data_IF_098974147371
#
_entry.id   IF_098974147371
#
_cell.length_a   1.000
_cell.length_b   1.000
_cell.length_c   1.000
_cell.angle_alpha   90.00
_cell.angle_beta   90.00
_cell.angle_gamma   90.00
#
_symmetry.space_group_name_H-M   'P 1'
#
loop_
_entity.id
_entity.type
_entity.pdbx_description
1 polymer ?
#
# COMPACT_ATOMS: atom_id res chain seq x y z
N UNK A 1 -20.18 -9.19 -8.65
CA UNK A 1 -18.67 -9.01 -8.88
C UNK A 1 -18.52 -7.23 -8.77
N UNK A 2 -17.26 -7.01 -8.30
CA UNK A 2 -16.88 -5.74 -8.24
C UNK A 2 -16.27 -4.85 -9.36
N UNK A 3 -17.01 -3.88 -9.61
CA UNK A 3 -17.26 -2.88 -10.62
C UNK A 3 -15.70 -2.83 -11.11
N UNK A 4 -14.91 -2.50 -12.19
CA UNK A 4 -13.62 -1.68 -12.94
C UNK A 4 -13.38 -0.21 -11.85
N UNK A 5 -14.65 0.59 -12.04
CA UNK A 5 -15.02 1.96 -11.39
C UNK A 5 -14.51 1.93 -9.87
N UNK A 6 -15.09 0.54 -9.11
CA UNK A 6 -14.80 0.41 -7.87
C UNK A 6 -13.47 0.09 -7.44
N UNK A 7 -13.25 -1.20 -7.89
CA UNK A 7 -11.35 -1.39 -7.93
C UNK A 7 -10.68 -0.03 -8.11
N UNK A 8 -10.58 0.62 -9.14
CA UNK A 8 -10.21 1.74 -9.17
C UNK A 8 -10.30 2.98 -8.33
N UNK A 9 -11.21 3.41 -7.67
CA UNK A 9 -11.86 4.11 -6.95
C UNK A 9 -10.99 3.44 -5.82
N UNK A 10 -10.61 1.98 -5.16
CA UNK A 10 -10.41 1.21 -4.01
C UNK A 10 -8.68 1.64 -3.95
N UNK A 11 -8.36 1.10 -5.02
CA UNK A 11 -6.60 1.56 -5.41
C UNK A 11 -6.48 3.00 -5.61
N UNK A 12 -7.18 3.84 -5.65
CA UNK A 12 -6.40 5.39 -5.58
C UNK A 12 -6.87 5.83 -3.86
N UNK A 13 -7.81 5.18 -3.43
CA UNK A 13 -8.07 5.60 -2.09
C UNK A 13 -6.54 4.95 -1.46
N UNK A 14 -6.32 3.59 -1.53
CA UNK A 14 -5.27 3.07 -0.50
C UNK A 14 -3.94 3.48 -1.12
N UNK A 15 -3.68 4.03 -2.02
CA UNK A 15 -2.47 4.73 -2.30
C UNK A 15 -2.61 6.11 -1.74
N UNK A 16 -3.63 6.91 -1.64
CA UNK A 16 -3.74 8.45 -1.52
C UNK A 16 -3.69 7.78 0.12
N UNK A 17 -4.00 7.39 1.03
CA UNK A 17 -4.08 7.11 2.45
C UNK A 17 -2.72 6.62 2.76
N UNK A 18 -2.13 5.72 1.96
CA UNK A 18 -0.62 5.34 2.33
C UNK A 18 0.21 6.88 1.68
N UNK A 19 0.50 7.79 0.96
CA UNK A 19 0.95 8.85 0.89
C UNK A 19 0.69 9.52 1.86
N UNK A 20 -0.14 9.39 2.51
CA UNK A 20 -0.98 10.28 4.00
C UNK A 20 -0.17 9.94 5.05
N UNK A 21 0.48 8.74 5.14
CA UNK A 21 1.00 7.48 5.99
C UNK A 21 2.76 8.28 6.08
N UNK A 22 2.76 8.29 4.54
CA UNK A 22 4.61 8.20 4.93
C UNK A 22 4.57 10.40 4.55
N UNK A 23 3.37 11.20 4.69
CA UNK A 23 4.19 12.14 5.56
C UNK A 23 4.16 12.54 6.88
N UNK A 24 3.13 11.70 7.34
CA UNK A 24 3.57 11.62 8.81
C UNK A 24 4.81 10.85 9.06
N UNK A 25 5.38 9.98 8.35
CA UNK A 25 6.49 9.37 8.79
C UNK A 25 8.01 9.67 8.63
N UNK A 26 7.49 11.16 7.36
CA UNK A 26 8.43 11.81 7.47
C UNK A 26 8.82 13.08 8.24
N UNK A 27 7.82 13.03 8.76
CA UNK A 27 8.20 13.91 10.48
C UNK A 27 9.14 13.44 11.61
N UNK A 28 8.97 11.99 11.60
CA UNK A 28 9.81 11.35 13.29
C UNK A 28 11.77 11.38 12.42
N UNK A 29 12.25 10.40 13.31
CA UNK A 29 13.14 10.04 12.77
C UNK A 29 13.77 9.24 11.85
N UNK A 30 15.12 8.96 11.76
CA UNK A 30 15.48 7.74 10.81
C UNK A 30 15.79 6.46 11.96
N UNK A 31 16.22 7.17 13.29
CA UNK A 31 16.28 6.01 14.47
C UNK A 31 15.02 5.56 15.01
N UNK A 32 14.12 6.19 15.26
CA UNK A 32 12.28 6.09 15.17
C UNK A 32 11.80 5.08 14.07
N UNK A 33 11.92 5.55 12.83
CA UNK A 33 11.67 4.90 11.57
C UNK A 33 12.06 3.24 11.86
N UNK A 34 13.31 2.75 12.07
CA UNK A 34 13.49 1.75 12.35
C UNK A 34 13.82 0.93 13.89
N UNK A 35 13.12 1.77 14.86
CA UNK A 35 13.02 1.33 15.67
C UNK A 35 11.92 0.45 15.73
N UNK A 36 12.71 -1.07 16.98
CA UNK A 36 12.39 -2.59 17.16
C UNK A 36 10.77 -2.26 18.28
N UNK A 37 9.63 -3.16 17.82
CA UNK A 37 8.89 -3.48 17.92
C UNK A 37 8.36 -5.13 18.04
N UNK A 38 7.98 -5.63 19.43
CA UNK A 38 7.58 -6.85 19.39
C UNK A 38 6.88 -7.35 18.50
N UNK A 39 5.37 -6.12 18.51
CA UNK A 39 4.38 -6.89 18.06
C UNK A 39 4.64 -6.30 15.97
N UNK A 40 3.97 -7.47 15.44
CA UNK A 40 3.96 -7.26 14.02
C UNK A 40 4.93 -7.68 13.14
N UNK A 41 5.95 -6.72 12.49
CA UNK A 41 6.44 -7.08 11.45
C UNK A 41 7.99 -6.14 12.32
N UNK A 42 7.71 -5.72 13.57
CA UNK A 42 8.64 -5.09 13.99
C UNK A 42 9.45 -3.54 14.04
N UNK A 43 9.49 -2.76 13.19
CA UNK A 43 9.26 -1.33 13.14
C UNK A 43 8.55 -0.70 11.88
N UNK A 44 8.12 0.67 12.21
CA UNK A 44 7.43 1.11 11.11
C UNK A 44 8.15 0.87 9.42
N UNK A 45 9.28 0.95 9.77
CA UNK A 45 10.69 0.64 8.47
C UNK A 45 10.07 -0.85 7.97
N UNK A 46 9.62 -1.65 8.12
CA UNK A 46 9.30 -3.28 8.14
C UNK A 46 8.26 -3.53 7.42
N UNK A 47 7.45 -2.60 8.16
CA UNK A 47 5.94 -2.72 8.26
C UNK A 47 5.68 -1.70 6.37
N UNK A 48 5.93 -0.81 6.36
CA UNK A 48 6.12 -0.27 5.36
C UNK A 48 6.86 -0.64 3.92
N UNK A 49 8.27 -1.10 4.50
CA UNK A 49 8.70 -1.90 2.96
C UNK A 49 8.03 -3.31 2.75
N UNK A 50 6.98 -3.52 3.35
CA UNK A 50 6.60 -5.01 3.88
C UNK A 50 5.34 -5.00 2.55
N UNK A 51 4.67 -3.66 3.15
CA UNK A 51 3.45 -3.36 1.92
C UNK A 51 4.12 -3.19 0.53
N UNK A 52 4.85 -2.14 0.30
CA UNK A 52 5.86 -2.10 -1.12
C UNK A 52 5.84 -3.43 -1.70
N UNK A 53 6.68 -4.16 -1.02
CA UNK A 53 7.24 -5.78 -0.99
C UNK A 53 6.48 -6.40 -1.77
N UNK A 54 5.34 -6.57 -0.75
CA UNK A 54 3.56 -7.26 -1.36
C UNK A 54 2.99 -6.82 -2.84
N UNK A 55 2.94 -5.56 -2.48
CA UNK A 55 2.20 -5.06 -3.86
C UNK A 55 2.88 -4.97 -4.96
N UNK A 56 4.51 -4.97 -4.90
CA UNK A 56 4.92 -5.49 -5.82
C UNK A 56 5.41 -6.81 -6.67
N UNK A 57 5.15 -7.80 -5.62
CA UNK A 57 5.45 -9.50 -6.30
C UNK A 57 3.57 -9.54 -6.51
N UNK A 58 2.65 -8.85 -6.02
CA UNK A 58 1.51 -9.19 -6.36
C UNK A 58 1.15 -8.95 -7.52
N UNK A 59 1.89 -7.52 -8.35
CA UNK A 59 1.99 -6.66 -9.17
C UNK A 59 2.48 -7.88 -10.43
N UNK A 60 3.52 -8.21 -10.21
CA UNK A 60 4.51 -9.26 -11.24
C UNK A 60 3.35 -10.27 -11.89
N UNK A 61 2.45 -11.01 -10.58
CA UNK A 61 2.24 -11.95 -10.70
C UNK A 61 0.49 -11.34 -11.49
N UNK A 62 0.25 -10.46 -11.18
CA UNK A 62 -1.48 -10.14 -12.03
C UNK A 62 -0.77 -10.14 -13.77
N UNK A 63 0.60 -9.31 -13.46
CA UNK A 63 1.26 -9.12 -15.11
C UNK A 63 1.81 -10.61 -15.53
N UNK A 64 1.78 -11.77 -15.25
CA UNK A 64 2.33 -13.37 -15.35
C UNK A 64 3.40 -13.27 -15.24
N UNK A 65 4.17 -12.37 -14.97
CA UNK A 65 6.15 -12.04 -15.00
C UNK A 65 6.60 -13.05 -13.94
N UNK A 66 7.24 -13.48 -13.81
CA UNK A 66 8.33 -13.66 -12.57
C UNK A 66 8.26 -13.72 -11.33
N UNK A 67 8.50 -14.20 -10.61
CA UNK A 67 8.63 -13.53 -8.83
C UNK A 67 9.52 -12.58 -8.60
N UNK A 68 9.51 -11.85 -8.22
CA UNK A 68 10.21 -10.58 -8.16
C UNK A 68 11.04 -10.83 -6.82
N UNK A 69 10.42 -11.89 -5.68
CA UNK A 69 10.94 -12.04 -4.59
C UNK A 69 10.67 -11.09 -3.05
N UNK A 70 11.17 -11.11 -2.25
CA UNK A 70 10.66 -9.97 -1.03
C UNK A 70 11.57 -8.53 -1.31
N UNK A 71 11.65 -7.87 -0.83
CA UNK A 71 12.90 -6.56 -0.41
C UNK A 71 13.40 -6.39 0.76
N UNK A 72 14.11 -6.84 1.32
CA UNK A 72 15.11 -6.70 2.32
C UNK A 72 14.83 -5.36 2.96
N UNK A 73 14.61 -5.49 4.13
CA UNK A 73 13.79 -4.36 5.28
C UNK A 73 15.37 -3.61 5.64
N UNK A 74 16.53 -4.02 5.48
CA UNK A 74 17.50 -3.59 5.64
C UNK A 74 18.49 -2.52 4.69
N UNK A 75 17.92 -3.02 3.60
CA UNK A 75 17.77 -1.99 2.24
C UNK A 75 17.97 -0.73 2.26
N UNK A 76 16.66 -0.83 3.27
CA UNK A 76 16.10 1.16 3.36
C UNK A 76 15.70 1.49 4.50
N UNK A 77 17.47 1.81 5.04
CA UNK A 77 17.47 2.21 6.50
C UNK A 77 17.11 3.98 6.54
N UNK A 78 16.86 4.14 5.72
CA UNK A 78 16.36 6.24 5.41
C UNK A 78 14.84 6.01 5.23
N UNK A 79 14.28 6.93 5.80
CA UNK A 79 12.37 7.17 5.40
C UNK A 79 12.39 7.28 4.22
N UNK A 80 12.99 8.49 3.73
CA UNK A 80 13.07 8.71 2.21
C UNK A 80 13.22 8.40 1.02
N UNK A 81 14.11 7.10 1.03
CA UNK A 81 14.81 6.06 0.67
C UNK A 81 13.82 4.92 0.61
N UNK A 82 12.93 4.37 1.31
CA UNK A 82 11.60 3.63 1.40
C UNK A 82 10.35 3.96 0.87
N UNK A 83 10.13 5.82 1.09
CA UNK A 83 9.19 6.47 0.25
C UNK A 83 9.24 6.06 -0.99
N UNK A 84 10.76 6.38 -1.93
CA UNK A 84 10.98 6.24 -2.99
C UNK A 84 10.80 5.26 -4.20
N UNK A 85 11.02 4.21 -3.27
CA UNK A 85 10.57 2.72 -3.62
C UNK A 85 9.53 2.60 -3.21
N UNK A 86 8.32 3.00 -2.46
CA UNK A 86 6.93 2.66 -2.74
C UNK A 86 6.52 3.52 -3.39
N UNK A 87 6.77 4.68 -3.99
CA UNK A 87 6.26 5.31 -4.65
C UNK A 87 6.43 4.63 -6.21
N UNK A 88 7.29 4.09 -6.79
CA UNK A 88 7.93 3.64 -7.80
C UNK A 88 6.96 2.39 -7.46
N UNK A 89 6.87 1.40 -7.00
CA UNK A 89 5.72 0.50 -7.11
C UNK A 89 4.47 1.16 -6.49
N UNK A 90 3.69 2.23 -6.21
CA UNK A 90 2.49 2.47 -6.23
C UNK A 90 2.15 3.29 -7.38
N UNK A 91 3.11 4.10 -8.36
CA UNK A 91 3.06 4.17 -9.67
C UNK A 91 2.87 3.06 -10.76
N UNK A 92 3.60 2.10 -10.59
CA UNK A 92 3.29 0.66 -11.32
C UNK A 92 2.20 0.16 -11.06
N UNK A 93 1.41 -0.04 -10.26
CA UNK A 93 0.12 -0.26 -9.54
C UNK A 93 -0.78 0.33 -9.90
N UNK A 94 -0.54 1.60 -10.35
CA UNK A 94 -1.94 3.06 -10.42
C UNK A 94 -1.79 2.38 -12.38
N UNK A 95 -0.89 2.33 -12.72
CA UNK A 95 -0.50 2.48 -14.19
C UNK A 95 -1.24 1.12 -14.47
N UNK A 96 -0.99 -0.17 -14.04
CA UNK A 96 -1.81 -1.25 -14.57
C UNK A 96 -3.21 -1.20 -14.20
N UNK A 97 -3.36 -0.88 -13.06
CA UNK A 97 -5.08 -0.78 -12.77
C UNK A 97 -5.94 0.46 -13.89
N UNK A 98 -4.83 1.10 -13.88
CA UNK A 98 -5.55 2.38 -15.24
C UNK A 98 -5.93 1.90 -16.47
N UNK A 99 -4.93 0.95 -16.95
CA UNK A 99 -5.12 0.12 -18.14
C UNK A 99 -5.80 -1.69 -18.39
N UNK A 100 -6.15 -1.52 -16.84
CA UNK A 100 -6.96 -3.10 -17.08
C UNK A 100 -8.32 -3.04 -17.70
N UNK A 101 -9.00 -4.11 -18.12
CA UNK A 101 -10.54 -3.89 -18.74
C UNK A 101 -11.48 -5.02 -17.62
N UNK A 102 -12.81 -4.62 -17.86
CA UNK A 102 -13.83 -5.15 -17.22
C UNK A 102 -13.60 -6.39 -17.43
N UNK A 103 -13.42 -7.18 -18.51
CA UNK A 103 -12.94 -8.85 -18.58
C UNK A 103 -12.29 -8.95 -18.23
N UNK A 104 -11.00 -8.60 -17.45
CA UNK A 104 -9.46 -9.15 -17.50
C UNK A 104 -9.50 -9.13 -15.74
N UNK A 105 -10.43 -8.25 -15.12
CA UNK A 105 -10.69 -8.70 -13.66
C UNK A 105 -10.97 -9.75 -13.53
N UNK A 106 -11.99 -10.61 -14.10
CA UNK A 106 -12.97 -12.15 -13.56
C UNK A 106 -11.59 -13.38 -14.27
N UNK A 107 -10.35 -13.10 -15.14
CA UNK A 107 -9.82 -13.69 -15.25
C UNK A 107 -8.57 -14.21 -14.06
N UNK A 108 -8.19 -15.32 -13.99
CA UNK A 108 -6.83 -15.41 -13.01
C UNK A 108 -6.07 -15.83 -13.61
N UNK A 109 -4.90 -14.68 -12.75
CA UNK A 109 -3.61 -14.76 -13.49
C UNK A 109 -2.93 -16.41 -13.76
N UNK A 110 -1.58 -16.60 -14.55
CA UNK A 110 -1.33 -17.73 -14.41
C UNK A 110 -0.91 -18.27 -12.88
N UNK A 111 -1.06 -19.76 -12.51
CA UNK A 111 -1.05 -20.04 -11.52
C UNK A 111 -1.44 -19.87 -10.14
N UNK A 112 -2.49 -18.80 -10.61
CA UNK A 112 -3.04 -17.92 -9.10
C UNK A 112 -4.54 -18.60 -9.28
N UNK A 113 -4.83 -18.73 -7.73
CA UNK A 113 -6.13 -19.04 -7.57
C UNK A 113 -7.39 -18.23 -7.57
N UNK A 114 -7.22 -16.96 -7.38
CA UNK A 114 -7.54 -16.01 -7.26
C UNK A 114 -8.09 -15.13 -8.72
N UNK A 115 -8.94 -14.18 -9.24
CA UNK A 115 -8.87 -13.63 -10.05
C UNK A 115 -8.29 -11.79 -9.86
N UNK A 116 -8.37 -11.58 -10.96
CA UNK A 116 -7.00 -10.05 -10.94
C UNK A 116 -8.41 -9.63 -9.59
N UNK A 117 -9.75 -9.22 -9.70
CA UNK A 117 -10.27 -8.26 -9.04
C UNK A 117 -9.94 -9.13 -7.54
N UNK A 118 -10.04 -9.88 -7.13
CA UNK A 118 -9.56 -10.94 -5.65
C UNK A 118 -8.40 -10.06 -5.06
N UNK A 119 -7.14 -10.32 -6.11
CA UNK A 119 -5.92 -9.96 -5.63
C UNK A 119 -6.15 -8.42 -5.24
N UNK A 120 -6.93 -7.78 -6.14
CA UNK A 120 -6.89 -6.42 -5.96
C UNK A 120 -7.46 -5.44 -4.80
N UNK A 121 -8.49 -6.58 -4.65
CA UNK A 121 -9.07 -6.40 -3.08
C UNK A 121 -8.51 -6.39 -1.88
N UNK A 122 -7.76 -7.63 -2.32
CA UNK A 122 -6.81 -7.76 -1.45
C UNK A 122 -5.84 -7.14 -1.32
N UNK A 123 -5.30 -6.36 -1.56
CA UNK A 123 -4.12 -5.51 -1.80
C UNK A 123 -4.68 -4.47 -0.89
N UNK A 124 -5.88 -3.46 -1.16
CA UNK A 124 -6.45 -2.66 -0.74
C UNK A 124 -6.55 -3.22 0.88
N UNK A 125 -7.57 -4.38 1.19
CA UNK A 125 -7.21 -4.86 2.30
C UNK A 125 -6.32 -5.19 3.29
N UNK A 126 -5.16 -5.53 2.71
CA UNK A 126 -3.88 -5.85 3.12
C UNK A 126 -3.47 -4.86 3.75
N UNK A 127 -3.13 -3.58 2.95
CA UNK A 127 -2.58 -2.03 3.27
C UNK A 127 -3.07 -1.58 4.17
N UNK A 128 -4.98 -1.44 4.29
CA UNK A 128 -5.81 -0.66 5.91
C UNK A 128 -5.51 -1.65 6.80
N UNK A 129 -4.67 -2.74 7.20
CA UNK A 129 -4.42 -3.74 7.99
C UNK A 129 -2.86 -3.59 8.54
N UNK A 130 -2.13 -3.18 7.36
CA UNK A 130 -0.70 -2.82 8.09
C UNK A 130 -0.80 -1.31 8.10
N UNK A 131 -1.57 -0.13 7.34
CA UNK A 131 -1.66 1.32 7.86
C UNK A 131 -2.28 1.38 9.27
N UNK A 132 -3.61 0.67 9.61
CA UNK A 132 -3.54 1.23 11.11
C UNK A 132 -2.22 0.80 11.96
N UNK A 133 -1.89 -0.36 12.37
CA UNK A 133 -0.71 -0.84 13.22
C UNK A 133 0.29 0.45 12.68
N UNK A 134 0.97 0.44 11.65
CA UNK A 134 1.96 2.34 11.85
C UNK A 134 1.04 3.55 12.27
N UNK A 135 -0.04 3.61 12.09
CA UNK A 135 -0.39 4.82 12.89
C UNK A 135 -0.83 4.66 14.36
N UNK A 136 -1.18 3.91 14.87
CA UNK A 136 -0.69 3.33 15.93
C UNK A 136 0.56 3.44 16.69
N UNK A 137 1.73 3.21 16.08
CA UNK A 137 3.64 3.39 16.42
C UNK A 137 3.15 5.00 15.97
N UNK A 138 2.90 5.44 14.95
CA UNK A 138 3.05 6.90 14.71
C UNK A 138 2.16 8.02 16.08
N UNK A 139 1.25 7.43 16.40
CA UNK A 139 0.59 7.83 17.72
C UNK A 139 1.24 8.00 18.76
N UNK A 140 2.12 6.56 19.17
CA UNK A 140 3.03 6.31 20.35
C UNK A 140 4.45 7.66 19.98
N UNK A 141 4.53 7.94 19.24
CA UNK A 141 5.76 8.35 18.70
C UNK A 141 5.66 10.09 18.34
N UNK A 142 4.47 10.58 18.89
CA UNK A 142 3.74 11.64 18.99
C UNK A 142 3.66 12.40 17.51
N UNK A 143 3.78 11.54 16.55
CA UNK A 143 3.47 11.75 14.87
C UNK A 143 2.07 12.35 14.94
N UNK A 144 1.98 13.12 13.91
CA UNK A 144 0.26 13.43 13.28
C UNK A 144 0.22 11.99 12.86
N UNK A 145 -1.28 11.43 13.03
CA UNK A 145 -1.96 10.88 12.84
C UNK A 145 -3.29 10.70 12.20
N UNK A 146 -4.22 10.33 11.60
CA UNK A 146 -5.58 10.58 10.83
C UNK A 146 -6.64 9.32 10.90
N UNK A 147 -7.64 9.60 10.87
CA UNK A 147 -8.11 8.37 10.35
C UNK A 147 -8.46 7.87 8.88
N UNK A 148 -8.26 6.76 8.19
CA UNK A 148 -8.12 6.30 7.74
C UNK A 148 -9.58 5.74 6.90
N UNK A 149 -10.93 6.42 7.29
CA UNK A 149 -11.56 5.57 6.45
C UNK A 149 -12.06 5.94 5.16
N UNK A 150 -12.53 4.77 4.19
CA UNK A 150 -12.47 5.00 2.98
C UNK A 150 -13.80 5.84 2.98
N UNK A 151 -15.00 6.17 3.61
CA UNK A 151 -15.97 6.81 3.42
C UNK A 151 -16.17 8.58 3.31
N UNK A 152 -14.71 8.92 4.23
CA UNK A 152 -14.45 10.03 4.87
C UNK A 152 -13.31 10.77 3.60
N UNK A 153 -12.72 9.71 3.34
CA UNK A 153 -12.04 10.19 1.99
C UNK A 153 -12.23 10.53 0.94
N UNK A 154 -14.04 9.92 0.51
CA UNK A 154 -14.77 9.93 -0.54
C UNK A 154 -15.09 11.14 -0.68
N UNK A 155 -15.94 11.58 0.82
CA UNK A 155 -16.27 12.86 0.74
C UNK A 155 -15.57 13.97 0.56
N UNK A 156 -14.20 13.63 1.06
CA UNK A 156 -12.92 14.54 0.78
C UNK A 156 -12.88 15.08 -0.66
N UNK A 157 -12.87 14.03 -1.20
CA UNK A 157 -12.01 14.27 -2.85
C UNK A 157 -13.43 14.88 -3.61
N UNK A 158 -14.83 14.69 -3.16
CA UNK A 158 -16.23 15.40 -3.30
C UNK A 158 -16.03 16.50 -3.12
N UNK A 159 -15.55 17.06 -2.56
CA UNK A 159 -15.19 18.15 -1.60
C UNK A 159 -14.28 19.41 -2.78
N UNK A 160 -13.21 18.70 -3.29
CA UNK A 160 -12.10 18.96 -3.49
C UNK A 160 -10.88 19.54 -2.74
N UNK A 161 -11.03 18.51 -1.88
CA UNK A 161 -10.15 18.82 -0.31
C UNK A 161 -9.11 17.88 -0.04
N UNK A 162 -9.14 16.81 -1.48
CA UNK A 162 -8.09 15.72 -1.30
C UNK A 162 -6.50 16.03 -1.95
#
# INVERSE_FOLDING_TARGET
MASLDMIQTLIEYDLAITRRVWDSILAITDEQFVQEDPYSRGSIRNLMVHLASTDRRWLAGLKNEADVGHLAFQDYPARQQAKDMFERVATDLHEYVAGITEAELEEKPAGMPATRADVLLHLVNHGTDHRATVLQRLYHLGASTFEQDFITWLWSKERGES
#
